data_IF_120834502492
#
_entry.id   IF_120834502492
#
_cell.length_a   1.000
_cell.length_b   1.000
_cell.length_c   1.000
_cell.angle_alpha   90.00
_cell.angle_beta   90.00
_cell.angle_gamma   90.00
#
_symmetry.space_group_name_H-M   'P 1'
#
loop_
_entity.id
_entity.type
_entity.pdbx_description
1 polymer ?
#
# COMPACT_ATOMS: atom_id res chain seq x y z
N UNK A 1 28.67 -22.23 -1.01
CA UNK A 1 28.36 -21.97 0.49
C UNK A 1 27.19 -21.02 1.09
N UNK A 2 25.56 -21.48 0.91
CA UNK A 2 25.20 -20.71 0.95
C UNK A 2 24.98 -20.90 2.89
N UNK A 3 25.05 -19.46 3.41
CA UNK A 3 24.98 -19.46 5.26
C UNK A 3 23.33 -19.72 5.26
N UNK A 4 23.41 -20.92 6.14
CA UNK A 4 22.23 -21.34 6.56
C UNK A 4 21.41 -20.49 8.03
N UNK A 5 22.22 -20.05 8.16
CA UNK A 5 22.56 -19.28 10.05
C UNK A 5 22.11 -20.38 10.93
N UNK A 6 22.76 -21.61 11.07
CA UNK A 6 23.04 -22.38 11.58
C UNK A 6 24.50 -23.09 12.10
N UNK A 7 24.47 -24.26 12.63
CA UNK A 7 26.18 -24.51 13.79
C UNK A 7 26.56 -25.77 11.73
N UNK A 8 27.47 -26.03 12.16
CA UNK A 8 28.52 -26.68 11.49
C UNK A 8 29.34 -27.41 12.32
N UNK A 9 29.86 -28.37 12.19
CA UNK A 9 30.61 -29.37 13.71
C UNK A 9 31.15 -30.45 12.70
N UNK A 10 32.53 -31.00 13.14
CA UNK A 10 33.22 -32.01 12.64
C UNK A 10 33.28 -33.18 14.28
N UNK A 11 32.82 -34.68 13.93
CA UNK A 11 33.06 -35.01 14.89
C UNK A 11 34.14 -35.57 14.61
N UNK A 12 34.70 -36.73 15.90
CA UNK A 12 35.67 -37.78 15.89
C UNK A 12 36.01 -38.84 14.87
N UNK A 13 35.04 -39.17 14.07
CA UNK A 13 34.40 -39.90 12.82
C UNK A 13 35.24 -39.39 11.34
N UNK A 14 35.27 -38.12 12.03
CA UNK A 14 35.48 -37.57 10.12
C UNK A 14 34.17 -36.89 9.82
N UNK A 15 33.02 -37.08 10.11
CA UNK A 15 31.85 -36.70 9.68
C UNK A 15 31.23 -35.20 9.79
N UNK A 16 31.09 -34.34 9.18
CA UNK A 16 30.96 -33.35 8.77
C UNK A 16 29.06 -33.04 9.02
N UNK A 17 28.72 -32.63 10.13
CA UNK A 17 27.54 -32.20 10.43
C UNK A 17 27.36 -30.95 10.50
N UNK A 18 25.67 -30.50 10.13
CA UNK A 18 25.17 -29.30 9.76
C UNK A 18 23.42 -29.76 10.81
N UNK A 19 23.70 -28.05 11.59
CA UNK A 19 22.36 -27.80 12.07
C UNK A 19 21.37 -26.47 11.89
N UNK A 20 20.52 -26.61 10.99
CA UNK A 20 19.81 -25.34 11.02
C UNK A 20 18.41 -25.43 11.31
N UNK A 21 17.82 -23.98 11.60
CA UNK A 21 16.28 -24.08 12.15
C UNK A 21 15.49 -24.68 10.90
N UNK A 22 14.54 -25.26 10.83
CA UNK A 22 13.71 -25.46 10.09
C UNK A 22 12.39 -24.10 10.23
N UNK A 23 12.52 -23.44 9.58
CA UNK A 23 11.64 -22.29 9.47
C UNK A 23 10.15 -22.48 9.25
N UNK A 24 9.93 -23.43 8.44
CA UNK A 24 8.43 -24.13 8.19
C UNK A 24 7.71 -24.58 9.59
N UNK A 25 9.06 -25.71 10.10
CA UNK A 25 8.62 -26.55 11.25
C UNK A 25 8.94 -26.09 12.12
N UNK A 26 9.33 -25.22 12.70
CA UNK A 26 10.02 -24.68 14.55
C UNK A 26 8.71 -24.03 15.02
N UNK A 27 7.92 -23.26 13.62
CA UNK A 27 6.69 -22.73 14.73
C UNK A 27 5.15 -24.31 14.82
N UNK A 28 5.08 -24.79 13.74
CA UNK A 28 4.19 -25.96 14.55
C UNK A 28 4.76 -26.84 15.56
N UNK A 29 5.80 -27.43 15.69
CA UNK A 29 6.73 -27.61 17.31
C UNK A 29 6.26 -27.37 17.81
N UNK A 30 6.80 -25.77 18.17
CA UNK A 30 6.90 -25.43 19.40
C UNK A 30 5.01 -25.46 19.99
N UNK A 31 4.41 -25.14 18.94
CA UNK A 31 2.83 -25.13 19.33
C UNK A 31 1.78 -26.03 19.54
N UNK A 32 2.78 -27.75 18.59
CA UNK A 32 1.72 -29.35 18.98
C UNK A 32 2.74 -30.00 19.63
N UNK A 33 4.26 -29.57 19.61
CA UNK A 33 5.01 -30.97 20.74
C UNK A 33 5.14 -30.03 21.75
N UNK A 34 5.97 -28.98 21.55
CA UNK A 34 6.46 -28.21 23.20
C UNK A 34 4.76 -27.64 24.18
N UNK A 35 3.98 -27.57 23.12
CA UNK A 35 2.75 -27.00 23.97
C UNK A 35 2.68 -25.62 24.68
N UNK A 36 3.88 -24.50 23.88
CA UNK A 36 3.90 -23.43 23.97
C UNK A 36 3.76 -22.22 23.21
N UNK A 37 2.08 -21.99 23.19
CA UNK A 37 1.79 -21.28 22.23
C UNK A 37 2.12 -19.26 22.07
N UNK A 38 2.40 -19.54 23.55
CA UNK A 38 2.65 -17.50 23.26
C UNK A 38 3.99 -17.74 22.88
N UNK A 39 5.58 -18.50 23.22
CA UNK A 39 6.82 -18.66 22.33
C UNK A 39 6.43 -18.99 21.07
N UNK A 40 5.52 -19.59 20.46
CA UNK A 40 5.79 -19.35 19.19
C UNK A 40 4.91 -18.49 18.21
N UNK A 41 3.91 -17.76 18.89
CA UNK A 41 3.60 -16.25 18.67
C UNK A 41 4.88 -15.20 18.14
N UNK A 42 5.74 -15.22 19.72
CA UNK A 42 6.84 -14.61 19.81
C UNK A 42 7.75 -14.56 19.12
N UNK A 43 8.14 -15.88 18.34
CA UNK A 43 9.18 -16.31 17.13
C UNK A 43 8.24 -15.70 16.06
N UNK A 44 7.57 -16.14 15.88
CA UNK A 44 6.61 -16.27 14.59
C UNK A 44 6.16 -14.25 14.08
N UNK A 45 6.49 -13.59 15.30
CA UNK A 45 6.19 -12.18 15.06
C UNK A 45 7.45 -11.49 15.16
N UNK A 46 8.68 -12.11 15.29
CA UNK A 46 9.95 -11.66 15.56
C UNK A 46 10.95 -11.83 14.38
N UNK A 47 10.59 -13.21 14.00
CA UNK A 47 11.82 -13.80 12.51
C UNK A 47 10.72 -13.83 11.46
N UNK A 48 9.06 -13.07 11.49
CA UNK A 48 8.40 -13.18 10.46
C UNK A 48 8.15 -14.51 9.57
N UNK A 49 7.75 -15.31 10.86
CA UNK A 49 7.84 -17.11 10.14
C UNK A 49 6.75 -16.99 10.20
N UNK A 50 5.86 -18.15 9.26
CA UNK A 50 4.57 -18.92 8.96
C UNK A 50 4.59 -19.67 9.83
N UNK A 51 3.01 -20.46 9.85
CA UNK A 51 2.87 -21.52 10.86
C UNK A 51 2.17 -20.87 12.10
N UNK A 52 2.33 -20.03 12.84
CA UNK A 52 1.00 -19.18 13.99
C UNK A 52 -0.32 -18.60 13.32
N UNK A 53 -0.50 -18.78 12.35
CA UNK A 53 -1.55 -18.04 11.33
C UNK A 53 -3.32 -18.54 12.63
N UNK A 54 -3.45 -19.78 12.94
CA UNK A 54 -4.61 -20.09 13.82
C UNK A 54 -4.44 -19.29 14.88
N UNK A 55 -3.17 -19.03 15.50
CA UNK A 55 -3.04 -18.77 17.12
C UNK A 55 -3.26 -17.43 16.78
N UNK A 56 -2.67 -16.74 15.85
CA UNK A 56 -3.42 -15.43 15.49
C UNK A 56 -4.62 -14.81 15.55
N UNK A 57 -5.20 -15.65 14.64
CA UNK A 57 -6.68 -15.80 14.20
C UNK A 57 -7.55 -15.94 15.56
N UNK A 58 -7.49 -16.63 16.64
CA UNK A 58 -8.20 -17.08 17.51
C UNK A 58 -7.80 -16.08 18.60
N UNK A 59 -6.47 -15.58 18.85
CA UNK A 59 -6.62 -14.64 19.57
C UNK A 59 -6.96 -13.16 19.27
N UNK A 60 -7.19 -12.66 17.65
CA UNK A 60 -8.08 -11.93 17.54
C UNK A 60 -9.28 -11.91 17.64
N UNK A 61 -10.29 -13.29 17.36
CA UNK A 61 -11.53 -13.52 17.42
C UNK A 61 -11.68 -13.37 19.42
N UNK A 62 -11.13 -13.79 20.01
CA UNK A 62 -11.25 -13.76 21.65
C UNK A 62 -11.12 -12.30 21.94
N UNK A 63 -10.28 -11.72 21.47
CA UNK A 63 -10.18 -10.17 21.96
C UNK A 63 -11.57 -9.21 21.37
N UNK A 64 -11.71 -9.57 19.92
CA UNK A 64 -13.29 -8.87 19.60
C UNK A 64 -13.97 -9.36 20.05
N UNK A 65 -14.95 -10.93 20.60
CA UNK A 65 -15.81 -11.28 21.31
C UNK A 65 -15.64 -9.84 22.71
N UNK A 66 -14.36 -9.97 23.25
CA UNK A 66 -14.57 -9.53 24.48
C UNK A 66 -14.58 -8.08 24.43
N UNK A 67 -14.92 -7.40 23.57
CA UNK A 67 -15.15 -6.18 22.84
C UNK A 67 -13.45 -5.52 23.39
N UNK A 68 -12.62 -5.79 23.37
CA UNK A 68 -11.32 -5.10 23.23
C UNK A 68 -10.78 -5.07 22.16
N UNK A 69 -11.20 -4.02 21.45
CA UNK A 69 -10.92 -3.80 20.11
C UNK A 69 -9.41 -3.05 20.06
N UNK A 70 -9.10 -2.31 20.96
CA UNK A 70 -7.88 -2.19 20.73
C UNK A 70 -6.36 -2.68 21.07
N UNK A 71 -6.55 -3.84 22.11
CA UNK A 71 -5.95 -4.74 21.95
C UNK A 71 -6.12 -5.70 20.72
N UNK A 72 -7.18 -6.37 20.28
CA UNK A 72 -7.42 -7.02 19.22
C UNK A 72 -7.08 -6.00 18.14
N UNK A 73 -6.95 -4.68 17.72
CA UNK A 73 -6.01 -4.32 16.45
C UNK A 73 -4.53 -3.85 16.72
N UNK A 74 -4.25 -4.09 17.66
CA UNK A 74 -2.45 -4.33 18.13
C UNK A 74 -2.23 -5.71 17.37
N UNK A 75 -3.18 -6.84 18.14
CA UNK A 75 -3.18 -8.63 17.35
C UNK A 75 -2.66 -8.15 15.62
N UNK A 76 -3.63 -7.52 15.13
CA UNK A 76 -4.16 -7.64 13.64
C UNK A 76 -2.69 -7.01 13.40
N UNK A 77 -2.12 -5.93 13.66
CA UNK A 77 -1.40 -4.85 13.43
C UNK A 77 -0.04 -5.98 13.47
N UNK A 78 0.34 -6.39 14.50
CA UNK A 78 1.33 -7.67 14.85
C UNK A 78 1.58 -8.49 14.21
N UNK A 79 0.55 -9.17 13.27
CA UNK A 79 -0.28 -10.16 12.43
C UNK A 79 1.58 -10.81 11.84
N UNK A 80 2.58 -11.78 11.99
CA UNK A 80 3.71 -12.25 10.91
C UNK A 80 3.31 -12.20 9.33
N UNK A 81 4.09 -12.01 8.57
CA UNK A 81 3.64 -11.64 7.11
C UNK A 81 2.16 -11.09 6.85
N UNK A 82 1.53 -10.44 7.54
CA UNK A 82 0.32 -8.82 7.48
C UNK A 82 -1.27 -10.28 7.77
N UNK A 83 -0.83 -11.45 8.04
CA UNK A 83 -1.84 -12.34 8.01
C UNK A 83 -3.58 -11.80 8.62
N UNK A 84 -3.73 -10.89 9.42
CA UNK A 84 -4.84 -10.23 10.01
C UNK A 84 -4.92 -9.07 9.01
N UNK A 85 -3.89 -8.65 8.19
CA UNK A 85 -4.17 -6.76 7.44
C UNK A 85 -4.74 -7.38 5.97
N UNK A 86 -6.50 -8.36 6.73
CA UNK A 86 -7.16 -8.27 5.66
C UNK A 86 -8.39 -7.73 5.41
N UNK A 87 -8.66 -7.73 3.99
CA UNK A 87 -10.53 -6.95 3.97
C UNK A 87 -11.22 -7.38 5.50
N UNK A 88 -11.31 -8.70 5.30
CA UNK A 88 -12.13 -8.92 6.32
C UNK A 88 -11.97 -9.17 7.63
N UNK A 89 -10.50 -8.39 8.30
CA UNK A 89 -10.45 -7.62 9.47
C UNK A 89 -11.17 -6.68 9.76
N UNK A 90 -10.74 -5.27 8.09
CA UNK A 90 -11.27 -4.23 8.31
C UNK A 90 -13.01 -4.35 8.43
N UNK A 91 -13.48 -5.18 7.60
CA UNK A 91 -14.93 -5.15 7.34
C UNK A 91 -15.55 -5.43 8.67
N UNK A 92 -15.38 -6.36 9.98
CA UNK A 92 -15.06 -6.93 11.04
C UNK A 92 -15.03 -5.09 11.90
N UNK A 93 -13.78 -4.79 11.76
CA UNK A 93 -14.12 -3.71 12.67
C UNK A 93 -14.79 -2.66 12.20
N UNK A 94 -15.10 -2.74 10.95
CA UNK A 94 -16.26 -1.08 10.25
C UNK A 94 -17.97 -2.10 10.79
N UNK A 95 -18.00 -3.26 10.95
CA UNK A 95 -19.43 -3.83 11.69
C UNK A 95 -19.57 -3.24 12.70
N UNK A 96 -18.92 -2.70 13.86
CA UNK A 96 -18.81 -2.65 14.97
C UNK A 96 -19.84 -1.08 15.08
N UNK A 97 -20.76 -1.14 15.89
CA UNK A 97 -21.86 0.00 16.06
C UNK A 97 -20.82 1.12 17.19
N UNK A 98 -20.71 2.09 16.77
CA UNK A 98 -20.00 3.03 17.77
C UNK A 98 -21.01 4.04 18.72
N UNK A 99 -20.67 3.85 19.82
CA UNK A 99 -21.35 4.82 21.03
C UNK A 99 -20.72 6.46 20.97
N UNK A 100 -21.75 6.84 21.04
CA UNK A 100 -21.51 8.32 20.84
C UNK A 100 -20.42 8.64 22.09
N UNK A 101 -19.46 9.41 21.57
CA UNK A 101 -18.26 10.12 22.58
C UNK A 101 -17.14 8.83 22.04
N UNK A 102 -17.47 7.72 21.78
CA UNK A 102 -16.08 6.98 21.83
C UNK A 102 -15.59 7.00 20.42
N UNK A 103 -13.92 6.92 20.25
CA UNK A 103 -13.44 6.74 18.89
C UNK A 103 -13.72 5.21 18.56
N UNK A 104 -13.98 5.18 17.40
CA UNK A 104 -14.65 4.29 16.21
C UNK A 104 -13.22 3.16 15.80
N UNK A 105 -14.05 1.54 16.47
CA UNK A 105 -12.98 1.18 16.18
C UNK A 105 -11.69 0.65 15.41
N UNK A 106 -12.68 1.12 14.03
CA UNK A 106 -11.78 0.96 12.63
C UNK A 106 -10.68 2.32 12.60
N UNK A 107 -10.95 3.52 13.09
CA UNK A 107 -9.90 4.65 13.18
C UNK A 107 -8.93 4.28 14.36
N UNK A 108 -9.02 3.82 15.24
CA UNK A 108 -8.71 3.07 16.49
C UNK A 108 -7.68 2.22 15.81
N UNK A 109 -8.02 1.08 15.00
CA UNK A 109 -7.42 0.24 13.83
C UNK A 109 -5.87 0.88 13.47
N UNK A 110 -6.24 1.89 12.42
CA UNK A 110 -5.75 2.71 11.47
C UNK A 110 -4.44 3.30 12.29
N UNK A 111 -5.12 3.84 13.60
CA UNK A 111 -3.80 4.86 14.19
C UNK A 111 -2.50 3.59 14.37
N UNK A 112 -3.40 2.57 15.24
CA UNK A 112 -2.34 1.71 15.49
C UNK A 112 -1.27 1.43 14.02
N UNK A 113 -1.77 1.45 12.93
CA UNK A 113 -1.33 0.76 11.94
C UNK A 113 0.02 1.97 11.51
N UNK A 114 -0.95 3.09 11.30
CA UNK A 114 0.17 4.25 10.84
C UNK A 114 0.95 4.45 11.85
N UNK A 115 1.45 4.21 12.83
CA UNK A 115 2.08 4.42 14.13
C UNK A 115 3.64 3.17 14.08
N UNK A 116 3.07 1.98 13.10
CA UNK A 116 4.03 0.58 13.14
C UNK A 116 3.88 0.83 11.49
N UNK A 117 3.78 1.50 11.02
CA UNK A 117 4.11 1.77 8.86
C UNK A 117 3.10 1.88 8.27
N UNK A 118 3.23 1.61 7.26
CA UNK A 118 2.44 1.73 5.69
C UNK A 118 1.07 1.23 5.82
N UNK A 119 0.54 1.96 5.46
CA UNK A 119 -0.76 1.12 5.09
C UNK A 119 -1.07 0.35 3.81
N UNK A 120 -1.83 -0.61 3.60
CA UNK A 120 -2.12 -1.69 2.25
C UNK A 120 -3.16 -0.84 0.99
N UNK A 121 -3.19 -0.97 0.11
CA UNK A 121 -3.92 -0.32 -0.81
C UNK A 121 -5.43 -0.43 -0.21
N UNK A 122 -5.87 -1.65 0.02
CA UNK A 122 -7.04 -2.05 0.59
C UNK A 122 -7.68 -0.92 1.82
N UNK A 123 -6.44 -1.04 2.97
CA UNK A 123 -6.41 -0.03 4.27
C UNK A 123 -6.41 1.19 3.57
N UNK A 124 -5.36 1.80 3.02
CA UNK A 124 -5.22 3.31 2.60
C UNK A 124 -6.92 3.96 1.52
N UNK A 125 -7.66 3.30 0.78
CA UNK A 125 -8.55 3.22 0.70
C UNK A 125 -9.92 3.02 1.67
N UNK A 126 -10.20 2.65 2.63
CA UNK A 126 -11.14 2.24 3.83
C UNK A 126 -10.73 3.76 4.52
N UNK A 127 -9.64 3.88 4.73
CA UNK A 127 -9.17 5.20 5.90
C UNK A 127 -9.74 6.68 4.69
N UNK A 128 -9.14 6.33 3.41
CA UNK A 128 -9.81 7.97 2.55
C UNK A 128 -10.73 7.98 2.75
N UNK A 129 -11.82 7.23 2.46
CA UNK A 129 -13.20 7.66 2.17
C UNK A 129 -13.94 8.71 3.08
N UNK A 130 -13.84 8.03 4.67
CA UNK A 130 -14.41 8.74 5.42
C UNK A 130 -13.37 10.33 5.80
N UNK A 131 -12.28 9.97 5.60
CA UNK A 131 -11.22 11.45 5.59
C UNK A 131 -11.98 12.35 5.02
N UNK A 132 -11.86 12.21 3.88
CA UNK A 132 -12.19 12.86 2.49
C UNK A 132 -13.89 13.39 2.80
N UNK A 133 -14.59 12.46 3.45
CA UNK A 133 -16.53 12.69 3.28
C UNK A 133 -16.54 13.74 4.31
N UNK A 134 -15.46 13.33 5.54
CA UNK A 134 -15.27 14.89 6.51
C UNK A 134 -14.42 16.18 6.29
N UNK A 135 -14.19 16.20 5.26
CA UNK A 135 -13.09 17.48 4.84
C UNK A 135 -11.92 17.68 4.97
N UNK A 136 -11.15 16.38 5.70
CA UNK A 136 -9.81 16.44 6.30
C UNK A 136 -9.01 16.17 5.76
N UNK A 137 -8.59 17.01 4.29
CA UNK A 137 -7.77 16.39 3.66
C UNK A 137 -6.44 16.65 4.09
N UNK A 138 -5.77 17.89 5.03
CA UNK A 138 -5.10 17.77 5.54
C UNK A 138 -4.16 17.16 6.03
N UNK A 139 -5.15 15.93 6.79
CA UNK A 139 -4.60 14.63 7.24
C UNK A 139 -4.11 13.23 5.99
N UNK A 140 -4.88 13.72 4.31
CA UNK A 140 -4.02 12.73 3.77
C UNK A 140 -3.18 13.26 3.33
N UNK A 141 -3.23 14.56 3.23
CA UNK A 141 -1.48 15.12 2.44
C UNK A 141 -0.44 14.79 3.41
N UNK A 142 -0.85 14.81 4.94
CA UNK A 142 0.69 14.57 5.47
C UNK A 142 0.82 13.13 5.12
N UNK A 143 0.17 12.11 5.85
CA UNK A 143 0.14 10.88 5.43
C UNK A 143 0.52 10.28 3.78
N UNK A 144 0.64 10.97 3.03
CA UNK A 144 1.15 11.32 1.42
C UNK A 144 2.66 11.41 1.53
N UNK A 145 2.98 12.73 2.88
CA UNK A 145 4.55 13.18 2.60
C UNK A 145 5.27 12.16 3.38
N UNK A 146 4.54 11.45 4.41
CA UNK A 146 5.09 10.52 5.26
C UNK A 146 5.01 9.04 4.55
N UNK A 147 4.65 8.70 3.08
CA UNK A 147 4.71 7.78 2.82
C UNK A 147 4.28 6.61 3.38
N UNK A 148 3.56 6.95 3.91
CA UNK A 148 2.29 5.79 5.16
C UNK A 148 1.40 5.09 4.42
N UNK A 149 0.82 5.49 2.68
CA UNK A 149 0.04 4.80 2.08
C UNK A 149 0.09 4.86 0.66
N UNK A 150 0.36 3.35 0.72
CA UNK A 150 -0.04 2.81 -0.60
C UNK A 150 -0.99 3.63 -1.64
N UNK A 151 -0.60 3.55 -2.33
CA UNK A 151 -0.60 4.70 -3.19
C UNK A 151 -1.69 3.68 -4.53
N UNK A 152 -2.89 3.71 -4.85
CA UNK A 152 -3.33 2.68 -6.30
C UNK A 152 -4.05 3.75 -6.75
N UNK A 153 -5.09 3.49 -7.82
CA UNK A 153 -5.45 3.88 -9.23
C UNK A 153 -6.65 4.42 -8.55
N UNK A 154 -7.86 3.40 -8.08
CA UNK A 154 -8.71 3.29 -7.31
C UNK A 154 -8.66 4.89 -5.96
N UNK A 155 -7.54 5.16 -5.18
CA UNK A 155 -7.18 6.04 -4.00
C UNK A 155 -7.28 7.01 -4.85
N UNK A 156 -7.08 7.82 -6.32
CA UNK A 156 -6.32 8.74 -6.93
C UNK A 156 -8.21 9.50 -7.26
N UNK A 157 -8.65 8.23 -7.73
CA UNK A 157 -10.10 8.55 -8.37
C UNK A 157 -11.21 8.97 -7.21
N UNK A 158 -10.83 8.53 -5.97
CA UNK A 158 -11.48 9.33 -4.74
C UNK A 158 -11.36 10.61 -4.12
N UNK A 159 -10.08 10.65 -4.06
CA UNK A 159 -9.27 12.25 -3.93
C UNK A 159 -9.43 12.94 -5.16
N UNK A 160 -9.65 13.02 -5.88
CA UNK A 160 -9.88 13.49 -7.55
C UNK A 160 -11.12 14.23 -7.05
N UNK A 161 -12.50 13.43 -6.38
CA UNK A 161 -13.83 14.03 -6.25
C UNK A 161 -13.43 15.24 -5.70
N UNK A 162 -12.73 15.27 -4.87
CA UNK A 162 -12.59 16.69 -3.24
C UNK A 162 -11.15 17.37 -4.18
N UNK A 163 -9.97 16.64 -4.73
CA UNK A 163 -9.01 18.13 -4.67
C UNK A 163 -8.00 16.98 -5.49
N UNK A 164 -8.31 17.65 -6.99
CA UNK A 164 -7.15 17.48 -8.61
C UNK A 164 -5.79 17.38 -8.41
N UNK A 165 -5.17 18.38 -7.56
CA UNK A 165 -3.93 18.70 -7.62
C UNK A 165 -3.42 17.20 -6.41
N UNK A 166 -4.00 17.60 -5.22
CA UNK A 166 -3.47 15.82 -4.47
C UNK A 166 -4.10 14.43 -5.36
N UNK A 167 -5.07 14.70 -6.12
CA UNK A 167 -4.96 13.33 -6.86
C UNK A 167 -4.08 12.96 -8.01
N UNK A 168 -3.41 13.96 -8.73
CA UNK A 168 -2.19 13.93 -9.60
C UNK A 168 -0.94 13.69 -8.26
N UNK A 169 -0.77 14.02 -6.76
CA UNK A 169 0.29 13.13 -6.10
C UNK A 169 0.07 11.84 -6.43
N UNK A 170 -1.43 11.41 -5.70
CA UNK A 170 -1.50 9.68 -5.56
C UNK A 170 -1.04 9.05 -7.06
N UNK A 171 -1.30 9.63 -8.14
CA UNK A 171 -1.88 8.99 -9.29
C UNK A 171 0.27 8.95 -9.43
N UNK A 172 0.59 9.99 -9.59
CA UNK A 172 2.26 9.96 -9.70
C UNK A 172 3.09 8.33 -9.00
N UNK A 173 2.61 8.84 -7.67
CA UNK A 173 2.85 7.25 -6.48
C UNK A 173 2.62 6.03 -7.16
N UNK A 174 1.25 6.39 -7.42
CA UNK A 174 0.47 5.07 -7.96
C UNK A 174 0.90 4.88 -9.09
N UNK A 175 2.16 4.73 -9.91
CA UNK A 175 2.65 4.60 -11.22
C UNK A 175 1.10 4.59 -12.34
N UNK A 176 -0.06 5.40 -12.54
CA UNK A 176 -0.21 4.54 -13.22
C UNK A 176 -0.37 6.14 -14.36
N UNK A 177 0.25 6.00 -15.32
CA UNK A 177 0.35 6.83 -16.64
C UNK A 177 -0.55 7.39 -17.28
N UNK A 178 -1.82 6.77 -17.52
CA UNK A 178 -2.92 7.32 -18.06
C UNK A 178 -3.75 8.13 -17.51
N UNK A 179 -3.88 7.59 -15.97
CA UNK A 179 -4.30 9.17 -15.40
C UNK A 179 -4.01 10.27 -14.71
N UNK A 180 -2.39 9.96 -14.68
CA UNK A 180 -1.13 11.18 -14.16
C UNK A 180 -1.44 12.23 -15.21
N UNK A 181 -1.48 11.15 -16.55
CA UNK A 181 -1.72 12.43 -17.87
C UNK A 181 -3.03 13.35 -17.73
N UNK A 182 -3.89 12.55 -17.92
CA UNK A 182 -5.22 12.95 -17.52
C UNK A 182 -4.69 14.15 -16.35
N UNK A 183 -4.70 14.19 -15.37
CA UNK A 183 -4.55 15.02 -13.97
C UNK A 183 -3.52 16.44 -15.03
N UNK A 184 -2.67 16.03 -15.44
CA UNK A 184 -1.78 17.09 -15.79
C UNK A 184 -2.34 17.81 -16.85
N UNK A 185 -2.89 17.18 -18.04
CA UNK A 185 -4.05 17.69 -18.53
C UNK A 185 -5.06 19.10 -18.51
N UNK A 186 -5.93 18.27 -17.12
CA UNK A 186 -6.67 18.82 -16.59
C UNK A 186 -6.58 20.15 -15.98
N UNK A 187 -5.39 20.08 -15.09
CA UNK A 187 -4.44 21.20 -14.57
C UNK A 187 -3.52 21.98 -15.15
N UNK A 188 -3.82 21.90 -16.11
CA UNK A 188 -2.74 23.03 -17.41
C UNK A 188 -1.23 22.86 -17.44
N UNK A 189 -0.61 21.62 -17.06
CA UNK A 189 0.73 21.24 -16.70
C UNK A 189 0.96 20.73 -17.93
N UNK A 190 0.85 21.28 -19.41
CA UNK A 190 1.49 20.53 -20.64
C UNK A 190 2.72 19.74 -20.72
N UNK A 191 3.59 21.00 -20.35
CA UNK A 191 5.00 20.28 -20.31
C UNK A 191 5.65 19.66 -19.28
N UNK A 192 4.73 19.21 -18.33
CA UNK A 192 5.60 18.34 -17.57
C UNK A 192 4.54 16.78 -18.10
N UNK A 193 3.51 16.70 -19.25
CA UNK A 193 3.01 15.40 -19.50
C UNK A 193 4.50 14.75 -20.23
N UNK A 194 4.85 15.29 -21.34
CA UNK A 194 6.05 14.92 -21.88
C UNK A 194 7.14 14.02 -21.47
N UNK A 195 7.66 15.32 -20.13
CA UNK A 195 8.47 14.74 -19.07
C UNK A 195 8.30 13.28 -18.67
N UNK A 196 7.27 12.99 -17.87
CA UNK A 196 6.87 12.40 -17.38
C UNK A 196 6.55 10.93 -18.48
N UNK A 197 5.94 10.96 -19.43
CA UNK A 197 6.27 9.93 -20.80
C UNK A 197 7.29 9.27 -20.85
N UNK A 198 8.10 10.34 -21.26
CA UNK A 198 9.77 10.21 -21.51
C UNK A 198 10.30 9.52 -20.19
N UNK A 199 10.31 9.91 -18.74
CA UNK A 199 10.58 8.87 -17.63
C UNK A 199 9.97 7.65 -16.96
N UNK A 200 8.87 7.48 -17.78
CA UNK A 200 8.00 6.03 -17.37
C UNK A 200 8.46 5.51 -18.48
N UNK A 201 8.52 5.45 -19.96
CA UNK A 201 8.63 4.59 -20.53
C UNK A 201 7.35 4.92 -21.60
N UNK A 202 6.53 5.65 -21.14
CA UNK A 202 5.35 5.58 -21.38
C UNK A 202 4.24 6.76 -22.55
N UNK A 203 4.01 5.60 -23.74
CA UNK A 203 3.67 6.39 -24.85
C UNK A 203 2.17 7.13 -24.89
N UNK A 204 1.76 8.02 -24.82
CA UNK A 204 0.44 8.13 -24.35
C UNK A 204 0.05 8.37 -25.90
N UNK A 205 -1.45 8.26 -26.13
CA UNK A 205 -2.05 8.64 -27.19
C UNK A 205 -1.95 10.34 -27.61
N UNK A 206 -0.85 10.76 -28.38
CA UNK A 206 0.02 12.08 -28.26
C UNK A 206 -1.87 12.58 -29.33
N UNK A 207 -1.89 11.91 -30.33
CA UNK A 207 -3.18 13.32 -30.88
C UNK A 207 -4.44 13.12 -30.26
N UNK A 208 -5.06 12.00 -29.38
CA UNK A 208 -6.31 12.28 -28.62
C UNK A 208 -6.09 13.04 -27.68
N UNK A 209 -5.06 13.37 -26.70
CA UNK A 209 -4.41 13.95 -25.45
C UNK A 209 -4.78 15.75 -26.70
N UNK A 210 -3.77 15.65 -27.68
CA UNK A 210 -4.02 16.80 -28.35
C UNK A 210 -5.17 17.82 -28.84
N UNK A 211 -6.12 16.18 -28.85
CA UNK A 211 -7.42 17.19 -29.82
C UNK A 211 -8.37 17.64 -28.32
N UNK A 212 -8.06 17.15 -26.95
CA UNK A 212 -8.56 17.54 -26.24
C UNK A 212 -8.10 18.75 -25.17
N UNK A 213 -6.69 18.76 -24.94
CA UNK A 213 -6.25 20.09 -24.89
C UNK A 213 -6.66 21.03 -25.60
N UNK A 214 -6.73 21.19 -26.91
CA UNK A 214 -6.66 22.04 -27.91
C UNK A 214 -8.40 22.62 -27.86
N UNK A 215 -9.41 21.37 -26.96
CA UNK A 215 -10.83 21.75 -26.57
C UNK A 215 -10.27 22.85 -25.49
N UNK A 216 -10.06 22.87 -24.56
CA UNK A 216 -9.91 23.22 -22.94
C UNK A 216 -9.21 24.57 -23.31
N UNK A 217 -8.05 24.88 -24.27
CA UNK A 217 -7.11 25.69 -24.31
C UNK A 217 -6.40 25.74 -25.16
N UNK A 218 -6.60 26.55 -26.22
CA UNK A 218 -5.94 26.59 -27.91
C UNK A 218 -4.55 26.99 -28.08
N UNK A 219 -4.48 28.34 -27.00
CA UNK A 219 -3.08 28.55 -26.98
C UNK A 219 -1.98 27.40 -26.30
N UNK A 220 -2.05 27.09 -25.48
CA UNK A 220 -1.11 26.34 -24.84
C UNK A 220 -1.38 24.41 -25.72
N UNK A 221 -2.43 24.32 -26.38
CA UNK A 221 -2.32 23.09 -26.87
C UNK A 221 -1.09 23.51 -28.07
N UNK A 222 -0.80 24.42 -29.10
CA UNK A 222 0.31 25.01 -29.42
C UNK A 222 1.17 24.55 -29.24
N UNK A 223 1.47 25.10 -27.99
CA UNK A 223 3.20 24.78 -27.44
C UNK A 223 3.30 23.12 -27.24
N UNK A 224 2.06 22.49 -27.07
CA UNK A 224 1.84 21.14 -26.45
C UNK A 224 2.23 20.62 -28.10
N UNK A 225 1.71 20.93 -28.99
CA UNK A 225 2.33 20.48 -30.47
C UNK A 225 3.39 20.78 -30.73
N UNK A 226 3.74 21.98 -30.54
CA UNK A 226 5.53 22.04 -30.55
C UNK A 226 6.37 21.59 -29.75
N UNK A 227 6.68 21.04 -28.61
CA UNK A 227 6.66 20.51 -27.76
C UNK A 227 6.82 19.01 -28.34
N UNK A 228 5.65 18.19 -29.16
CA UNK A 228 5.58 16.73 -29.51
C UNK A 228 6.29 16.67 -30.96
N UNK A 229 5.99 17.81 -31.79
CA UNK A 229 7.11 18.12 -33.01
C UNK A 229 8.54 18.46 -33.02
N UNK A 230 9.13 18.63 -32.14
CA UNK A 230 10.33 19.04 -31.86
C UNK A 230 10.93 18.45 -30.79
N UNK A 231 10.66 17.29 -30.72
CA UNK A 231 10.98 16.17 -28.83
C UNK A 231 12.48 15.51 -29.89
N UNK A 232 13.63 15.75 -29.12
CA UNK A 232 14.86 15.12 -29.36
C UNK A 232 14.68 13.96 -29.85
N UNK A 233 13.44 12.56 -29.21
CA UNK A 233 13.75 11.38 -30.06
C UNK A 233 12.75 11.01 -31.23
N UNK A 234 12.52 12.06 -32.00
CA UNK A 234 11.69 11.86 -33.29
C UNK A 234 10.15 12.66 -32.93
N UNK A 235 9.51 13.24 -33.78
CA UNK A 235 8.55 13.28 -33.63
C UNK A 235 7.35 12.19 -32.94
N UNK A 236 6.52 12.61 -32.06
CA UNK A 236 6.01 11.35 -31.05
C UNK A 236 4.18 11.60 -31.86
N UNK A 237 4.06 12.24 -32.67
CA UNK A 237 2.86 12.08 -33.43
C UNK A 237 3.39 12.25 -35.10
N UNK A 238 2.67 10.97 -35.62
CA UNK A 238 2.90 10.74 -36.94
C UNK A 238 2.41 11.81 -38.14
N UNK A 239 2.79 12.87 -38.66
CA UNK A 239 2.51 13.91 -39.45
C UNK A 239 2.29 13.41 -40.89
N UNK A 240 2.06 12.56 -41.07
CA UNK A 240 1.36 11.65 -42.07
C UNK A 240 -0.12 11.63 -42.18
N UNK A 241 -0.59 11.24 -41.34
CA UNK A 241 -2.27 11.23 -41.71
C UNK A 241 -3.09 11.97 -41.17
#
# INVERSE_FOLDING_TARGET
HEATSGIIGVNRKGQVLSVCVDETKIIPYITNSLNIPDLAMRIATRCNLSGADDLFMQKFMSLYQQGAFNEAAKVAANSPMGVLRTQQTIERFKAVPVPQGQLSPILQYFSILLEKGELNKYESLELARPVLAQGRKQLLEKWLKEDKLECSEELGDIVRQHDLTLALSVYLRANVPNKTIACFAETGQYSKIVLYAKKVGFQPDYPTLLQKIMRLDPEKGGEFAAMLVNDESGPLVDIER
#
